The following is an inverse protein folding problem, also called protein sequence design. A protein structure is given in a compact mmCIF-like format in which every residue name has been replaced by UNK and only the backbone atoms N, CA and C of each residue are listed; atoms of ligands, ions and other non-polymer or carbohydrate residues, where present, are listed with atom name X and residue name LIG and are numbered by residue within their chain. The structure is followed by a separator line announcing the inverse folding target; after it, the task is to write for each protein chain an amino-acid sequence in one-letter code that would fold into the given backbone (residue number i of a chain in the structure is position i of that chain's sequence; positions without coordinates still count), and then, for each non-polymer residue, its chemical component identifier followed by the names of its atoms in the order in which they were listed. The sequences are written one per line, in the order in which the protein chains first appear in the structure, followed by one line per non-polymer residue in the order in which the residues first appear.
data_IF_837757683260
#
_entry.id   IF_837757683260
#
_cell.length_a   1.000
_cell.length_b   1.000
_cell.length_c   1.000
_cell.angle_alpha   90.00
_cell.angle_beta   90.00
_cell.angle_gamma   90.00
#
_symmetry.space_group_name_H-M   'P 1'
#
loop_
_entity.id
_entity.type
_entity.pdbx_description
1 polymer ?
#
# COMPACT_ATOMS: atom_id res chain seq x y z
N UNK A 1 -65.70 52.40 -15.95
CA UNK A 1 -67.30 51.77 -15.67
C UNK A 1 -66.44 50.58 -15.76
N UNK A 2 -67.17 49.54 -14.93
CA UNK A 2 -66.88 48.08 -14.95
C UNK A 2 -66.72 46.69 -15.79
N UNK A 3 -65.47 46.61 -15.65
CA UNK A 3 -65.78 44.78 -15.38
C UNK A 3 -64.51 44.33 -14.87
N UNK A 4 -64.53 43.65 -13.28
CA UNK A 4 -63.52 42.51 -13.04
C UNK A 4 -63.86 41.25 -13.61
N UNK A 5 -63.15 40.63 -14.34
CA UNK A 5 -63.00 38.69 -13.81
C UNK A 5 -61.55 38.15 -13.21
N UNK A 6 -61.96 37.83 -12.09
CA UNK A 6 -60.60 36.66 -11.05
C UNK A 6 -60.26 36.04 -12.18
N UNK A 7 -59.35 35.21 -11.74
CA UNK A 7 -59.11 33.74 -11.24
C UNK A 7 -57.89 33.31 -10.51
N UNK A 8 -57.97 32.70 -9.60
CA UNK A 8 -56.90 32.35 -7.91
C UNK A 8 -55.61 31.72 -8.94
N UNK A 9 -54.62 32.09 -8.54
CA UNK A 9 -53.31 31.59 -7.17
C UNK A 9 -53.37 29.83 -7.50
N UNK A 10 -51.78 29.70 -7.50
CA UNK A 10 -51.27 28.53 -7.04
C UNK A 10 -50.02 29.53 -6.65
N UNK A 11 -49.56 30.03 -5.54
CA UNK A 11 -48.22 30.25 -4.57
C UNK A 11 -47.35 28.93 -4.57
N UNK A 12 -45.94 29.59 -4.88
CA UNK A 12 -44.54 28.84 -4.32
C UNK A 12 -43.60 29.00 -3.48
N UNK A 13 -43.72 29.19 -2.15
CA UNK A 13 -42.93 29.28 -1.55
C UNK A 13 -41.45 28.84 -1.79
N UNK A 14 -40.76 29.68 -2.02
CA UNK A 14 -39.35 29.68 -1.87
C UNK A 14 -38.46 29.87 -0.55
N UNK A 15 -38.06 28.63 0.04
CA UNK A 15 -37.17 28.01 0.71
C UNK A 15 -35.77 28.27 0.82
N UNK A 16 -35.37 29.49 1.24
CA UNK A 16 -33.84 29.60 0.97
C UNK A 16 -32.71 28.80 2.08
N UNK A 17 -32.81 27.39 1.19
CA UNK A 17 -31.71 26.79 1.88
C UNK A 17 -29.91 27.10 2.11
N UNK A 18 -30.05 27.53 3.30
CA UNK A 18 -29.03 27.67 3.86
C UNK A 18 -27.83 26.49 3.66
N UNK A 19 -26.90 26.01 2.92
CA UNK A 19 -25.85 24.94 2.60
C UNK A 19 -24.83 25.73 3.71
N UNK A 20 -24.86 24.61 4.53
CA UNK A 20 -23.81 24.57 5.53
C UNK A 20 -22.43 23.80 5.12
N UNK A 21 -21.58 24.92 4.33
CA UNK A 21 -20.66 24.42 3.80
C UNK A 21 -19.51 23.60 4.49
N UNK A 22 -19.52 22.72 4.50
CA UNK A 22 -19.06 21.48 5.15
C UNK A 22 -17.29 22.36 5.58
N UNK A 23 -17.08 21.77 6.96
CA UNK A 23 -15.13 22.46 7.31
C UNK A 23 -14.29 22.46 6.43
N UNK A 24 -13.49 23.12 5.60
CA UNK A 24 -11.83 22.41 5.37
C UNK A 24 -11.19 21.60 5.91
N UNK A 25 -11.28 20.51 5.72
CA UNK A 25 -10.20 19.85 6.47
C UNK A 25 -8.59 20.54 7.01
N UNK A 26 -8.74 21.18 8.57
CA UNK A 26 -7.66 21.72 8.82
C UNK A 26 -6.43 20.54 9.01
N UNK A 27 -5.64 20.96 7.90
CA UNK A 27 -3.92 20.37 8.20
C UNK A 27 -4.06 19.64 9.28
N UNK A 28 -4.32 18.49 9.65
CA UNK A 28 -4.49 17.88 10.89
C UNK A 28 -2.54 18.48 11.36
N UNK A 29 -2.21 19.68 12.63
CA UNK A 29 -1.07 19.61 13.03
C UNK A 29 -0.58 18.39 13.73
N UNK A 30 0.78 18.12 13.98
CA UNK A 30 1.27 17.01 14.53
C UNK A 30 1.86 16.73 15.35
N UNK A 31 0.88 16.00 16.39
CA UNK A 31 0.51 15.68 17.73
C UNK A 31 1.86 15.95 18.61
N UNK A 32 1.98 17.17 19.66
CA UNK A 32 3.14 16.88 20.28
C UNK A 32 3.88 15.61 20.41
N UNK A 33 5.34 15.82 20.97
CA UNK A 33 5.66 14.77 21.20
C UNK A 33 6.06 14.52 22.87
N UNK A 34 5.42 13.42 23.30
CA UNK A 34 5.35 13.16 24.57
C UNK A 34 6.69 12.54 25.01
N UNK A 35 7.55 11.86 24.49
CA UNK A 35 8.97 11.13 24.06
C UNK A 35 9.66 11.25 23.39
N UNK A 36 10.73 11.50 23.99
CA UNK A 36 12.36 11.49 22.96
C UNK A 36 13.27 10.62 22.86
N UNK A 37 13.44 10.51 22.31
CA UNK A 37 14.82 8.81 22.16
C UNK A 37 15.71 9.27 20.73
N UNK A 38 16.57 8.98 21.27
CA UNK A 38 17.87 9.37 20.34
C UNK A 38 19.13 8.04 20.61
N UNK A 39 19.65 7.87 19.43
CA UNK A 39 20.73 7.67 19.57
C UNK A 39 21.93 7.45 20.86
N UNK A 40 22.06 8.27 21.01
CA UNK A 40 23.23 8.89 22.50
C UNK A 40 22.33 8.58 23.41
N UNK A 41 20.72 8.54 23.73
CA UNK A 41 19.97 9.15 24.53
C UNK A 41 20.71 7.20 25.89
N UNK A 42 20.36 7.96 27.12
CA UNK A 42 20.78 6.74 27.80
C UNK A 42 19.55 6.24 28.54
N UNK A 43 19.26 4.75 29.16
CA UNK A 43 18.60 4.15 29.73
C UNK A 43 17.86 5.16 30.90
N UNK A 44 19.07 5.77 31.87
CA UNK A 44 18.46 6.65 32.51
C UNK A 44 17.43 8.24 33.00
N UNK A 45 17.75 8.50 31.71
CA UNK A 45 17.31 9.51 31.10
C UNK A 45 15.71 8.90 31.06
N UNK A 46 14.94 10.27 31.62
CA UNK A 46 13.09 9.88 31.49
C UNK A 46 12.72 9.66 30.20
N UNK A 47 13.53 10.56 29.26
CA UNK A 47 12.80 11.11 27.51
C UNK A 47 11.67 12.27 27.31
N UNK A 48 11.32 12.97 28.32
CA UNK A 48 9.94 13.46 28.43
C UNK A 48 11.00 14.75 28.03
N UNK A 49 11.66 15.27 27.88
CA UNK A 49 12.31 16.51 27.34
C UNK A 49 13.35 15.85 25.94
N UNK A 50 13.47 17.12 25.19
CA UNK A 50 14.38 16.83 23.88
C UNK A 50 15.70 16.87 24.02
N UNK A 51 16.04 17.99 25.25
CA UNK A 51 17.39 17.74 25.45
C UNK A 51 17.69 16.86 26.58
N UNK A 52 17.27 15.59 26.68
CA UNK A 52 17.36 15.11 27.75
C UNK A 52 16.83 13.67 27.26
N UNK A 53 16.91 12.89 26.14
CA UNK A 53 16.41 11.66 25.32
C UNK A 53 16.84 10.68 25.83
N UNK A 54 15.94 9.10 25.66
CA UNK A 54 16.23 8.15 26.46
C UNK A 54 16.89 7.49 25.56
N UNK A 55 16.89 6.13 25.37
CA UNK A 55 17.20 5.01 24.34
C UNK A 55 16.52 4.32 24.12
N UNK A 56 16.27 4.10 22.31
CA UNK A 56 15.40 3.29 21.97
C UNK A 56 14.76 1.82 22.62
N UNK A 57 16.24 1.41 23.47
CA UNK A 57 15.57 0.08 24.50
C UNK A 57 14.66 0.18 25.41
N UNK A 58 14.92 1.44 26.03
CA UNK A 58 14.25 1.63 27.31
C UNK A 58 12.95 2.22 27.14
N UNK A 59 13.03 2.94 25.74
CA UNK A 59 11.38 3.57 25.70
C UNK A 59 10.23 2.28 25.62
N UNK A 60 10.51 1.09 25.64
CA UNK A 60 9.48 0.40 25.19
C UNK A 60 8.45 0.41 26.83
N UNK A 61 9.57 0.54 27.79
CA UNK A 61 8.76 0.10 29.16
C UNK A 61 8.45 1.81 29.48
N UNK A 62 8.44 2.99 28.67
CA UNK A 62 7.75 4.00 29.11
C UNK A 62 6.52 4.64 27.90
N UNK A 63 6.49 4.13 27.17
CA UNK A 63 5.05 4.34 26.46
C UNK A 63 3.71 4.02 27.30
N UNK A 64 2.95 4.49 26.98
CA UNK A 64 1.45 4.64 27.31
C UNK A 64 0.36 5.26 26.43
N UNK A 65 -0.92 4.47 26.18
CA UNK A 65 -1.68 4.61 25.71
C UNK A 65 -1.96 6.29 24.90
N UNK A 66 -1.81 6.81 23.59
CA UNK A 66 -1.37 8.63 23.25
C UNK A 66 0.05 8.81 23.37
N UNK A 67 1.01 7.90 23.68
CA UNK A 67 2.77 8.38 23.51
C UNK A 67 3.05 8.57 22.01
N UNK A 68 3.45 9.80 21.82
CA UNK A 68 4.16 10.44 20.76
C UNK A 68 6.01 10.25 21.05
N UNK A 69 6.46 9.14 20.39
CA UNK A 69 7.49 8.98 20.67
C UNK A 69 8.90 9.33 20.00
N UNK A 70 8.88 10.63 19.77
CA UNK A 70 10.22 10.97 18.42
C UNK A 70 11.53 10.95 18.86
N UNK A 71 11.59 10.03 17.71
CA UNK A 71 13.11 9.74 17.53
C UNK A 71 13.64 11.08 17.01
N UNK A 72 14.62 11.19 17.37
CA UNK A 72 15.93 12.15 16.99
C UNK A 72 17.13 11.58 15.72
N UNK A 73 16.65 12.76 15.17
CA UNK A 73 18.08 12.40 13.96
C UNK A 73 19.13 11.95 13.99
N UNK A 74 19.37 11.19 13.34
CA UNK A 74 20.60 10.22 13.28
C UNK A 74 20.47 8.20 13.17
N UNK A 75 21.66 7.42 13.91
CA UNK A 75 21.50 6.24 13.45
C UNK A 75 21.34 5.13 14.71
N UNK A 76 20.24 4.73 14.64
CA UNK A 76 19.85 3.62 15.76
C UNK A 76 20.46 2.05 15.23
N UNK A 77 21.65 1.59 15.90
CA UNK A 77 22.01 0.29 15.94
C UNK A 77 21.14 -0.62 16.54
N UNK A 78 20.31 -1.32 15.91
CA UNK A 78 19.23 -2.19 16.56
C UNK A 78 20.06 -4.18 16.43
N UNK A 79 20.80 -4.38 17.25
CA UNK A 79 21.38 -5.62 17.35
C UNK A 79 20.07 -6.77 17.69
N UNK A 80 18.90 -6.20 17.77
CA UNK A 80 17.95 -7.57 18.00
C UNK A 80 16.54 -6.49 17.50
N UNK A 81 15.57 -7.45 17.31
CA UNK A 81 14.26 -7.39 16.89
C UNK A 81 13.59 -6.01 18.24
N UNK A 82 13.27 -5.28 17.49
CA UNK A 82 12.75 -3.74 18.19
C UNK A 82 10.87 -4.29 18.28
N UNK A 83 10.41 -4.84 19.30
CA UNK A 83 9.26 -5.93 19.86
C UNK A 83 8.36 -4.56 20.23
N UNK A 84 6.93 -4.13 20.17
CA UNK A 84 6.34 -3.79 20.35
C UNK A 84 4.86 -4.83 21.05
N UNK A 85 5.08 -4.38 22.51
CA UNK A 85 3.89 -5.62 22.98
C UNK A 85 2.67 -4.43 23.43
N UNK A 86 3.25 -3.04 24.32
CA UNK A 86 2.29 -2.01 24.53
C UNK A 86 0.95 -1.77 23.90
N UNK A 87 -0.03 -1.70 23.79
CA UNK A 87 -1.24 -1.38 22.94
C UNK A 87 -1.46 0.29 23.46
N UNK A 88 -1.72 1.07 22.24
CA UNK A 88 -2.66 2.22 22.09
C UNK A 88 -4.03 1.77 23.07
N UNK A 89 -4.35 3.21 22.74
CA UNK A 89 -5.97 3.08 22.90
C UNK A 89 -6.66 3.60 21.17
N UNK A 90 -8.14 3.07 21.12
CA UNK A 90 -8.73 3.68 19.92
C UNK A 90 -8.65 5.45 20.44
N UNK A 91 -8.31 5.97 19.08
CA UNK A 91 -8.29 7.61 19.37
C UNK A 91 -7.10 8.16 20.32
N UNK A 92 -5.94 7.24 20.78
CA UNK A 92 -4.99 7.72 21.71
C UNK A 92 -3.71 6.51 21.04
N UNK A 93 -3.37 6.52 19.61
CA UNK A 93 -2.38 5.44 19.60
C UNK A 93 -1.06 5.73 20.12
N UNK A 94 0.00 4.41 20.38
CA UNK A 94 1.33 5.02 20.28
C UNK A 94 2.04 5.14 19.38
N UNK A 95 2.97 6.37 19.25
CA UNK A 95 2.90 6.72 17.73
C UNK A 95 4.57 6.88 17.83
N UNK A 96 4.94 5.79 17.23
CA UNK A 96 6.71 6.69 17.06
C UNK A 96 7.38 6.73 15.41
N UNK A 97 7.62 8.26 15.48
CA UNK A 97 8.22 8.64 14.17
C UNK A 97 9.55 9.64 14.54
N UNK A 98 10.09 9.98 12.81
CA UNK A 98 11.04 10.67 13.41
C UNK A 98 10.47 11.74 13.65
N UNK A 99 12.03 12.75 14.08
CA UNK A 99 11.37 14.11 14.56
C UNK A 99 13.12 14.47 14.16
N UNK A 100 13.04 16.44 13.84
CA UNK A 100 14.24 16.98 13.38
C UNK A 100 15.54 16.17 12.62
N UNK A 101 14.78 15.92 11.93
CA UNK A 101 15.59 14.83 10.60
C UNK A 101 15.34 13.20 10.67
N UNK A 102 16.72 12.61 10.04
CA UNK A 102 16.18 11.16 9.52
C UNK A 102 16.64 10.46 10.79
N UNK A 103 15.85 9.45 11.19
CA UNK A 103 15.93 8.54 12.43
C UNK A 103 16.11 7.55 11.36
N UNK A 104 17.57 6.63 11.03
CA UNK A 104 17.63 5.69 10.53
C UNK A 104 18.29 4.50 10.87
N UNK A 105 16.90 3.71 11.67
CA UNK A 105 17.15 2.00 12.23
C UNK A 105 17.91 1.38 11.26
N UNK A 106 19.33 0.79 11.48
CA UNK A 106 20.09 -0.05 10.97
C UNK A 106 19.90 -0.82 11.52
N UNK A 107 19.73 -2.41 11.08
CA UNK A 107 20.26 -3.54 11.51
C UNK A 107 21.89 -4.01 12.18
N UNK A 108 22.03 -4.28 13.11
CA UNK A 108 23.55 -5.00 13.35
C UNK A 108 23.10 -6.37 14.24
N UNK A 109 22.53 -6.46 14.51
CA UNK A 109 21.95 -8.10 14.83
C UNK A 109 22.45 -9.18 13.65
N UNK A 110 22.12 -10.40 14.26
CA UNK A 110 22.65 -11.46 13.17
C UNK A 110 21.86 -12.08 12.36
N UNK A 111 22.09 -12.54 11.46
CA UNK A 111 21.06 -13.23 10.52
C UNK A 111 20.09 -14.17 11.43
N UNK A 112 18.96 -14.32 10.65
CA UNK A 112 17.87 -15.62 11.53
C UNK A 112 19.03 -17.22 11.48
N UNK A 113 18.28 -17.64 12.13
CA UNK A 113 18.74 -19.14 11.62
C UNK A 113 18.11 -20.19 10.45
N UNK A 114 18.45 -20.32 9.93
CA UNK A 114 17.70 -21.10 9.01
C UNK A 114 16.10 -21.67 9.31
N UNK A 115 15.37 -21.50 8.11
CA UNK A 115 14.30 -21.51 8.09
C UNK A 115 13.35 -20.72 9.33
N UNK A 116 14.14 -19.79 9.92
CA UNK A 116 13.17 -19.00 11.30
C UNK A 116 13.30 -17.36 10.58
N UNK A 117 12.51 -16.89 10.97
CA UNK A 117 12.51 -15.09 10.91
C UNK A 117 12.62 -14.12 11.41
N UNK A 118 13.24 -13.25 11.81
CA UNK A 118 13.02 -11.71 12.40
C UNK A 118 12.34 -10.83 11.55
N UNK A 119 12.68 -9.36 12.46
CA UNK A 119 12.10 -8.27 12.25
C UNK A 119 12.82 -6.97 12.89
N UNK A 120 13.01 -5.94 12.13
CA UNK A 120 13.79 -5.05 12.55
C UNK A 120 12.57 -4.71 13.84
N UNK A 121 11.51 -4.36 13.34
CA UNK A 121 10.05 -3.85 14.21
C UNK A 121 9.30 -5.05 13.90
N UNK A 122 8.81 -5.49 15.22
CA UNK A 122 7.75 -6.42 15.81
C UNK A 122 6.64 -6.35 16.46
N UNK A 123 5.62 -5.98 16.07
CA UNK A 123 4.38 -5.83 16.90
C UNK A 123 3.63 -7.15 17.07
N UNK A 124 3.67 -7.35 18.61
CA UNK A 124 3.55 -8.49 19.36
C UNK A 124 2.04 -9.30 19.02
N UNK A 125 1.69 -10.39 19.32
CA UNK A 125 0.33 -10.72 19.66
C UNK A 125 -0.72 -9.66 20.12
N UNK A 126 -1.74 -9.79 19.36
CA UNK A 126 -3.33 -9.02 20.41
C UNK A 126 -2.74 -7.83 20.39
N UNK A 127 -1.49 -6.91 19.59
CA UNK A 127 -1.11 -6.05 20.58
C UNK A 127 -1.45 -4.88 18.95
N UNK A 128 -2.48 -3.42 19.60
CA UNK A 128 -3.35 -2.72 18.65
C UNK A 128 -2.92 -1.25 19.05
N UNK A 129 -3.30 -0.52 18.03
CA UNK A 129 -3.88 1.09 18.16
C UNK A 129 -1.88 1.83 18.06
N UNK A 130 -1.03 1.18 17.08
CA UNK A 130 0.34 1.18 16.89
C UNK A 130 0.56 2.12 15.66
N UNK A 131 1.33 2.70 15.49
CA UNK A 131 1.88 3.49 14.57
C UNK A 131 3.48 4.04 14.25
N UNK A 132 4.08 4.05 12.78
CA UNK A 132 4.98 4.42 12.71
C UNK A 132 5.17 5.06 11.20
N UNK A 133 5.73 6.33 11.68
CA UNK A 133 5.68 7.34 11.11
C UNK A 133 6.76 7.83 10.54
N UNK A 134 7.68 7.78 9.25
CA UNK A 134 8.54 8.86 8.38
C UNK A 134 9.81 7.88 9.03
N UNK A 135 9.88 6.76 9.37
CA UNK A 135 11.28 6.04 9.80
C UNK A 135 12.01 5.24 8.51
N UNK A 136 13.23 5.54 8.68
CA UNK A 136 13.90 5.04 8.25
C UNK A 136 14.66 3.34 8.46
N UNK A 137 14.65 2.14 7.55
CA UNK A 137 14.48 1.37 8.20
C UNK A 137 16.07 -0.03 7.21
N UNK A 138 17.08 0.19 7.20
CA UNK A 138 17.44 -0.65 6.39
C UNK A 138 18.44 -1.84 6.78
N UNK A 139 18.04 -3.02 6.54
CA UNK A 139 17.54 -4.42 7.09
C UNK A 139 19.63 -4.55 7.09
N UNK A 140 20.35 -4.54 6.27
CA UNK A 140 21.74 -4.35 5.95
C UNK A 140 22.24 -5.77 5.64
N UNK A 141 20.70 -5.86 4.44
CA UNK A 141 21.46 -7.43 3.85
C UNK A 141 20.83 -8.73 4.78
N UNK A 142 20.73 -8.71 5.97
CA UNK A 142 20.60 -9.25 7.16
C UNK A 142 19.58 -10.22 7.86
N UNK A 143 18.39 -9.24 8.12
CA UNK A 143 17.13 -8.93 8.81
C UNK A 143 16.15 -9.51 7.80
N UNK A 144 15.30 -10.70 8.16
CA UNK A 144 14.20 -10.85 7.36
C UNK A 144 13.40 -9.40 6.66
N UNK A 145 12.62 -9.06 7.75
CA UNK A 145 11.77 -8.71 7.31
C UNK A 145 11.95 -6.99 8.24
N UNK A 146 11.72 -5.57 7.64
CA UNK A 146 11.20 -4.52 7.92
C UNK A 146 10.33 -4.73 9.07
N UNK A 147 9.13 -4.74 8.96
CA UNK A 147 8.08 -4.56 10.11
C UNK A 147 7.00 -5.78 9.79
N UNK A 148 6.98 -6.27 10.64
CA UNK A 148 6.00 -7.48 11.43
C UNK A 148 5.03 -7.50 12.17
N UNK A 149 3.45 -7.81 11.93
CA UNK A 149 2.41 -7.85 13.12
C UNK A 149 2.49 -9.00 13.11
N UNK A 150 2.23 -9.80 14.38
CA UNK A 150 2.03 -10.94 15.07
C UNK A 150 0.31 -11.11 15.03
N UNK A 151 -0.29 -12.55 15.14
CA UNK A 151 -1.62 -12.97 15.14
C UNK A 151 -2.38 -12.22 16.09
N UNK A 152 -3.31 -11.49 15.85
CA UNK A 152 -4.07 -10.72 16.63
C UNK A 152 -4.23 -9.28 16.71
N UNK A 153 -2.88 -9.04 16.19
CA UNK A 153 -2.90 -7.30 16.01
C UNK A 153 -3.40 -6.73 15.21
N UNK A 154 -3.84 -5.43 15.77
CA UNK A 154 -4.52 -4.30 14.74
C UNK A 154 -5.09 -2.92 15.05
N UNK A 155 -5.64 -2.61 14.57
CA UNK A 155 -4.98 -0.80 14.53
C UNK A 155 -3.69 -0.21 14.05
N UNK A 156 -3.24 -0.95 13.20
CA UNK A 156 -1.68 -0.19 13.15
C UNK A 156 -2.00 0.54 12.17
N UNK A 157 -0.59 1.22 12.04
CA UNK A 157 -0.17 2.24 10.62
C UNK A 157 1.10 2.10 10.28
N UNK A 158 1.58 2.00 9.55
CA UNK A 158 2.90 1.90 8.84
C UNK A 158 2.77 3.24 7.57
N UNK A 159 3.54 4.65 8.21
CA UNK A 159 3.15 5.26 6.60
C UNK A 159 4.27 6.18 6.73
N UNK A 160 4.69 6.84 5.28
CA UNK A 160 5.80 7.84 5.23
C UNK A 160 7.00 7.00 5.37
N UNK A 161 7.26 5.54 5.62
CA UNK A 161 8.48 5.22 5.73
C UNK A 161 9.24 4.42 5.02
N UNK A 162 10.41 4.51 4.73
CA UNK A 162 11.69 4.58 3.60
C UNK A 162 12.47 2.91 4.20
N UNK A 163 11.95 1.50 3.54
CA UNK A 163 12.42 0.67 4.22
C UNK A 163 13.25 -0.48 2.98
N UNK A 164 14.80 -0.69 3.35
CA UNK A 164 15.17 -1.45 2.39
C UNK A 164 15.96 -2.63 2.84
N UNK A 165 16.66 -3.13 1.85
CA UNK A 165 17.88 -4.64 2.49
C UNK A 165 17.45 -5.36 2.85
N UNK A 166 16.38 -6.48 2.91
CA UNK A 166 15.20 -7.31 4.05
C UNK A 166 15.53 -8.38 3.43
N UNK A 167 15.70 -9.45 3.78
CA UNK A 167 15.92 -10.93 3.22
C UNK A 167 14.72 -11.85 2.72
N UNK A 168 13.50 -11.43 3.31
CA UNK A 168 12.31 -11.82 3.23
C UNK A 168 11.45 -10.78 2.69
N UNK A 169 10.90 -9.76 3.38
CA UNK A 169 9.65 -8.88 3.05
C UNK A 169 9.65 -7.31 4.18
N UNK A 170 9.36 -6.25 3.03
CA UNK A 170 9.52 -4.82 3.76
C UNK A 170 8.26 -5.07 4.63
N UNK A 171 7.20 -4.96 4.50
CA UNK A 171 6.17 -5.56 5.55
C UNK A 171 5.56 -6.50 4.94
N UNK A 172 5.27 -7.63 6.36
CA UNK A 172 4.50 -8.65 6.34
C UNK A 172 3.08 -8.25 7.59
N UNK A 173 2.18 -8.52 7.32
CA UNK A 173 0.40 -9.23 7.78
C UNK A 173 0.93 -10.08 8.23
N UNK A 174 0.71 -10.74 9.24
CA UNK A 174 0.33 -12.26 9.31
C UNK A 174 -0.79 -12.50 10.75
N UNK A 175 -2.14 -12.68 9.98
CA UNK A 175 -3.36 -12.87 11.03
C UNK A 175 -3.38 -11.54 11.70
N UNK A 176 -3.41 -10.49 11.26
CA UNK A 176 -3.56 -9.28 11.74
C UNK A 176 -4.52 -8.22 11.04
N UNK A 177 -5.10 -7.10 11.62
CA UNK A 177 -6.58 -6.85 10.91
C UNK A 177 -6.39 -5.43 11.61
N UNK A 178 -6.99 -4.32 10.32
CA UNK A 178 -7.10 -3.25 10.37
C UNK A 178 -5.97 -2.17 10.62
N UNK A 179 -4.91 -2.62 9.43
CA UNK A 179 -3.91 -1.87 9.06
C UNK A 179 -3.76 -1.28 8.11
N UNK A 180 -3.25 0.08 8.11
CA UNK A 180 -2.69 1.46 6.91
C UNK A 180 -1.67 1.33 6.62
N UNK A 181 -1.13 1.24 5.01
CA UNK A 181 0.08 0.57 5.12
C UNK A 181 0.27 1.89 4.19
N UNK A 182 0.88 3.07 4.15
CA UNK A 182 0.67 4.16 3.33
C UNK A 182 1.45 5.30 3.05
N UNK A 183 1.85 5.05 1.38
CA UNK A 183 2.55 6.10 1.33
C UNK A 183 4.41 5.42 1.78
N UNK A 184 4.68 4.15 1.62
CA UNK A 184 5.97 3.71 2.29
C UNK A 184 6.72 3.50 0.85
N UNK A 185 8.22 3.68 1.02
CA UNK A 185 9.10 3.25 -0.37
C UNK A 185 9.69 2.08 0.58
N UNK A 186 9.49 0.68 -0.45
CA UNK A 186 10.09 -0.35 -0.06
C UNK A 186 11.44 -0.72 -1.34
N UNK A 187 12.40 -1.24 -0.60
CA UNK A 187 13.15 -1.16 -2.15
C UNK A 187 14.24 -3.15 -1.65
N UNK A 188 14.40 -3.63 -2.50
CA UNK A 188 15.25 -4.51 -2.48
C UNK A 188 15.08 -5.44 -0.99
N UNK A 189 14.08 -6.35 -1.33
CA UNK A 189 13.63 -7.77 -0.46
C UNK A 189 13.61 -8.80 -0.61
N UNK A 190 13.69 -9.82 -0.39
CA UNK A 190 13.81 -11.07 -0.50
C UNK A 190 14.53 -11.93 -1.11
N UNK A 191 16.12 -11.45 -1.18
CA UNK A 191 16.97 -11.76 -1.68
C UNK A 191 17.80 -12.79 -0.95
N UNK A 192 17.34 -13.12 0.36
CA UNK A 192 18.24 -14.45 1.01
C UNK A 192 17.73 -15.78 0.66
N UNK A 193 18.63 -16.82 0.52
CA UNK A 193 18.10 -17.55 -0.11
C UNK A 193 17.77 -18.91 0.97
N UNK A 194 17.59 -18.23 1.91
CA UNK A 194 17.50 -19.09 3.70
C UNK A 194 15.86 -18.64 4.00
N UNK A 195 15.58 -17.72 3.76
CA UNK A 195 14.51 -16.84 4.53
C UNK A 195 13.59 -16.12 3.51
N UNK A 196 14.09 -16.23 2.51
CA UNK A 196 13.18 -15.94 1.27
C UNK A 196 12.22 -16.16 0.81
N UNK A 197 10.64 -15.74 1.23
CA UNK A 197 9.52 -16.51 0.61
C UNK A 197 8.30 -15.21 0.85
N UNK A 198 8.52 -14.16 0.89
CA UNK A 198 7.63 -13.10 0.78
C UNK A 198 7.96 -11.96 -0.52
N UNK A 199 7.14 -10.85 -0.06
CA UNK A 199 6.61 -10.18 -1.57
C UNK A 199 6.99 -8.56 -0.28
N UNK A 200 7.49 -7.21 -1.17
CA UNK A 200 7.56 -5.58 -0.55
C UNK A 200 6.50 -5.87 0.43
N UNK A 201 5.34 -5.90 0.02
CA UNK A 201 3.90 -5.97 0.85
C UNK A 201 3.61 -7.26 0.73
N UNK A 202 3.37 -8.21 2.40
CA UNK A 202 2.58 -9.47 2.22
C UNK A 202 1.70 -9.69 3.16
N UNK A 203 0.32 -9.60 2.64
CA UNK A 203 -0.67 -9.58 3.60
C UNK A 203 -1.36 -11.41 3.51
N UNK A 204 -0.82 -11.80 4.78
CA UNK A 204 -0.69 -13.23 4.27
C UNK A 204 -2.06 -13.60 6.22
N UNK A 205 -3.51 -14.41 5.76
CA UNK A 205 -4.22 -14.89 6.61
C UNK A 205 -5.10 -13.34 6.91
N UNK A 206 -5.20 -12.57 6.65
CA UNK A 206 -6.04 -11.86 7.29
C UNK A 206 -7.48 -11.90 8.12
N UNK A 207 -7.47 -11.52 9.27
CA UNK A 207 -8.57 -12.47 10.19
C UNK A 207 -9.95 -11.09 10.48
N UNK A 208 -11.00 -11.82 10.68
CA UNK A 208 -11.79 -10.69 10.82
C UNK A 208 -12.01 -10.73 12.79
N UNK A 209 -11.38 -9.42 13.34
CA UNK A 209 -10.90 -8.89 14.38
C UNK A 209 -12.88 -8.38 15.03
N UNK A 210 -13.62 -7.96 13.97
CA UNK A 210 -15.21 -7.73 13.87
C UNK A 210 -15.51 -8.02 12.76
N UNK A 211 -17.10 -7.42 12.22
CA UNK A 211 -17.61 -7.72 11.10
C UNK A 211 -17.83 -6.80 10.03
N UNK A 212 -17.22 -5.46 10.67
CA UNK A 212 -17.53 -4.14 10.13
C UNK A 212 -17.85 -4.01 8.65
N UNK A 213 -18.72 -3.63 8.14
CA UNK A 213 -18.66 -3.82 6.52
C UNK A 213 -17.95 -2.70 5.13
N UNK A 214 -17.63 -2.21 6.09
CA UNK A 214 -16.23 -1.36 5.14
C UNK A 214 -14.80 -1.93 5.03
N UNK A 215 -13.75 -1.24 4.53
CA UNK A 215 -12.66 -1.74 4.06
C UNK A 215 -12.10 -1.98 5.78
N UNK A 216 -11.04 -2.65 5.70
CA UNK A 216 -10.06 -2.95 7.33
C UNK A 216 -9.09 -2.90 6.95
N UNK A 217 -8.75 -3.22 5.94
CA UNK A 217 -6.86 -3.37 5.88
C UNK A 217 -6.75 -2.10 4.03
N UNK A 218 -5.89 -1.19 4.56
CA UNK A 218 -5.52 -0.34 3.18
C UNK A 218 -3.75 -0.51 2.85
N UNK A 219 -3.81 -0.53 1.57
CA UNK A 219 -2.32 -0.81 0.99
C UNK A 219 -2.38 0.61 0.32
N UNK A 220 -2.32 1.73 0.18
CA UNK A 220 -2.38 3.00 -0.28
C UNK A 220 -1.02 3.92 -0.54
N UNK A 221 -0.94 4.23 -2.02
CA UNK A 221 0.44 5.15 -2.08
C UNK A 221 1.50 4.46 -1.99
N UNK A 222 2.02 3.31 -2.14
CA UNK A 222 3.27 2.51 -1.73
C UNK A 222 4.07 2.65 -3.12
N UNK A 223 5.46 2.82 -2.98
CA UNK A 223 6.53 2.98 -4.44
C UNK A 223 6.82 1.63 -3.93
N UNK A 224 6.90 0.53 -4.48
CA UNK A 224 7.71 -0.56 -4.18
C UNK A 224 8.85 -1.01 -5.61
N UNK A 225 9.93 -1.31 -5.17
CA UNK A 225 10.44 -1.85 -6.42
C UNK A 225 11.98 -3.20 -6.03
N UNK A 226 12.73 -3.93 -6.87
CA UNK A 226 13.29 -4.95 -5.90
C UNK A 226 13.11 -5.84 -5.66
N UNK A 227 11.38 -6.29 -5.46
CA UNK A 227 11.14 -7.36 -4.59
C UNK A 227 11.60 -8.60 -5.48
N UNK A 228 12.12 -9.66 -4.42
CA UNK A 228 12.65 -10.83 -5.39
C UNK A 228 11.91 -12.01 -3.94
N UNK A 229 12.66 -13.22 -4.68
CA UNK A 229 11.97 -14.66 -3.81
C UNK A 229 13.57 -15.57 -4.07
N UNK A 230 14.45 -15.48 -3.60
CA UNK A 230 15.33 -15.82 -3.79
C UNK A 230 15.92 -17.72 -3.61
N UNK A 231 14.57 -17.90 -2.79
CA UNK A 231 14.69 -19.27 -1.62
C UNK A 231 13.57 -19.90 -2.58
N UNK A 232 12.27 -19.73 -3.19
CA UNK A 232 11.19 -20.13 -4.31
C UNK A 232 11.43 -20.00 -5.20
N UNK A 233 11.34 -18.91 -5.91
CA UNK A 233 11.06 -17.88 -6.56
C UNK A 233 9.72 -18.17 -7.38
N UNK A 234 9.08 -17.71 -6.07
CA UNK A 234 7.42 -18.45 -6.28
C UNK A 234 6.80 -16.85 -5.77
N UNK A 235 7.31 -16.39 -5.18
CA UNK A 235 7.12 -14.69 -4.67
C UNK A 235 7.84 -13.46 -5.16
N UNK A 236 8.16 -12.78 -4.33
CA UNK A 236 9.21 -10.99 -4.87
C UNK A 236 8.05 -10.52 -5.36
N UNK A 237 6.56 -10.36 -5.19
CA UNK A 237 5.61 -9.81 -5.62
C UNK A 237 5.97 -8.35 -4.89
N UNK A 238 5.51 -7.31 -5.95
CA UNK A 238 5.39 -5.88 -4.79
C UNK A 238 4.42 -5.39 -3.71
N UNK A 239 2.74 -6.11 -3.92
CA UNK A 239 1.89 -6.50 -2.76
C UNK A 239 1.12 -7.94 -3.54
N UNK A 240 0.92 -8.28 -1.91
CA UNK A 240 0.17 -9.71 -2.06
C UNK A 240 -0.53 -9.78 -1.00
N UNK A 241 -2.20 -9.69 -1.24
CA UNK A 241 -2.69 -10.71 -0.28
C UNK A 241 -3.50 -12.25 -0.72
N UNK A 242 -2.86 -12.51 0.35
CA UNK A 242 -2.45 -13.97 0.42
C UNK A 242 -3.17 -14.82 1.72
N UNK A 243 -3.93 -15.79 1.10
CA UNK A 243 -4.63 -17.05 1.49
C UNK A 243 -5.63 -16.76 2.81
N UNK A 244 -6.35 -15.25 2.67
CA UNK A 244 -7.35 -14.68 3.11
C UNK A 244 -8.78 -15.31 3.37
N UNK A 245 -8.25 -16.05 2.08
CA UNK A 245 -10.23 -16.81 1.82
C UNK A 245 -11.47 -16.13 1.57
N UNK A 246 -12.31 -16.14 2.55
CA UNK A 246 -12.94 -15.07 2.68
C UNK A 246 -12.99 -14.24 4.38
N UNK A 247 -12.09 -13.50 3.73
CA UNK A 247 -11.51 -12.07 4.65
C UNK A 247 -11.94 -10.91 4.56
N UNK A 248 -11.37 -10.40 5.70
CA UNK A 248 -11.82 -8.78 5.88
C UNK A 248 -11.58 -8.28 4.29
N UNK A 249 -12.53 -7.19 3.97
CA UNK A 249 -11.86 -6.37 2.29
C UNK A 249 -10.93 -5.16 3.17
N UNK A 250 -10.26 -5.76 1.64
CA UNK A 250 -9.03 -4.88 1.45
C UNK A 250 -8.90 -4.14 0.13
N UNK A 251 -8.26 -2.96 0.60
CA UNK A 251 -8.30 -1.47 -0.56
C UNK A 251 -6.61 -1.70 -0.93
N UNK A 252 -6.24 -1.83 -1.84
CA UNK A 252 -4.69 -1.83 -2.49
C UNK A 252 -5.10 -0.59 -3.48
N UNK A 253 -4.51 0.84 -3.31
CA UNK A 253 -4.85 1.41 -4.33
C UNK A 253 -3.91 2.50 -4.33
N UNK A 254 -3.92 3.41 -6.03
CA UNK A 254 -2.75 4.59 -5.93
C UNK A 254 -0.92 3.84 -5.57
N UNK A 255 -1.05 2.70 -5.59
CA UNK A 255 0.46 2.11 -5.78
C UNK A 255 1.12 2.46 -6.98
N UNK A 256 2.42 2.61 -6.45
CA UNK A 256 3.46 2.76 -7.82
C UNK A 256 4.44 1.18 -7.99
N UNK A 257 4.32 -0.03 -8.63
CA UNK A 257 4.45 -1.27 -8.29
C UNK A 257 6.07 -1.24 -9.71
N UNK A 258 7.20 -1.47 -9.22
CA UNK A 258 7.90 -1.23 -10.83
C UNK A 258 9.15 -2.50 -10.29
N UNK A 259 9.50 -3.23 -11.31
CA UNK A 259 10.93 -4.07 -11.40
C UNK A 259 11.21 -4.99 -10.73
N UNK A 260 9.87 -5.43 -10.05
CA UNK A 260 9.88 -6.86 -8.98
C UNK A 260 10.36 -7.65 -9.95
N UNK A 261 11.33 -9.30 -8.88
CA UNK A 261 11.24 -10.47 -10.05
C UNK A 261 9.54 -11.11 -9.95
N UNK A 262 8.89 -10.91 -8.55
CA UNK A 262 7.08 -11.30 -9.06
C UNK A 262 6.60 -10.76 -9.89
N UNK A 263 5.10 -10.76 -9.40
CA UNK A 263 4.08 -9.75 -10.21
C UNK A 263 3.86 -8.68 -9.15
N UNK A 264 3.61 -7.63 -9.82
CA UNK A 264 3.03 -6.36 -9.51
C UNK A 264 2.62 -6.39 -7.75
N UNK A 265 0.85 -7.13 -8.32
CA UNK A 265 -0.19 -7.29 -7.44
C UNK A 265 -0.61 -8.68 -7.49
N UNK A 266 -0.89 -9.25 -6.15
CA UNK A 266 -1.18 -10.59 -6.34
C UNK A 266 -2.35 -10.97 -5.52
N UNK A 267 -4.11 -11.11 -5.81
CA UNK A 267 -5.05 -11.47 -5.06
C UNK A 267 -5.20 -13.46 -4.96
N UNK A 268 -4.20 -13.97 -4.02
CA UNK A 268 -3.54 -15.29 -3.71
C UNK A 268 -4.78 -15.63 -2.91
N UNK A 269 -6.04 -16.86 -3.29
CA UNK A 269 -6.78 -17.57 -2.09
C UNK A 269 -7.18 -16.33 -0.97
N UNK A 270 -7.73 -15.65 -1.83
CA UNK A 270 -8.62 -14.36 -0.66
C UNK A 270 -9.61 -13.32 -1.54
N UNK A 271 -10.82 -13.32 -0.90
CA UNK A 271 -11.76 -12.79 -1.40
C UNK A 271 -11.88 -11.17 -0.76
N UNK A 272 -13.07 -10.41 -1.60
CA UNK A 272 -13.05 -9.15 -0.97
C UNK A 272 -11.53 -8.13 -1.41
N UNK A 273 -11.21 -8.10 -2.17
CA UNK A 273 -9.82 -7.38 -2.55
C UNK A 273 -10.30 -6.00 -4.00
N UNK A 274 -10.03 -4.85 -3.48
CA UNK A 274 -9.88 -3.73 -4.58
C UNK A 274 -9.10 -3.76 -4.77
N UNK A 275 -8.17 -3.69 -6.00
CA UNK A 275 -6.92 -2.78 -6.64
C UNK A 275 -7.84 -1.81 -7.81
N UNK A 276 -7.17 -0.50 -7.29
CA UNK A 276 -7.66 0.57 -7.53
C UNK A 276 -6.82 1.65 -8.12
N UNK A 277 -6.62 2.33 -9.02
CA UNK A 277 -6.09 3.05 -10.03
C UNK A 277 -4.49 2.88 -9.76
N UNK A 278 -3.97 2.11 -9.48
CA UNK A 278 -2.68 1.23 -8.95
C UNK A 278 -1.51 1.17 -10.82
N UNK A 279 -0.34 1.69 -10.49
CA UNK A 279 0.75 1.73 -11.53
C UNK A 279 1.76 0.21 -11.64
N UNK A 280 1.44 -0.24 -12.13
CA UNK A 280 2.20 -2.14 -12.33
C UNK A 280 2.89 -1.26 -13.84
N UNK A 281 4.52 -1.56 -13.60
CA UNK A 281 5.44 -1.43 -14.61
C UNK A 281 6.30 -2.48 -14.47
N UNK A 282 6.80 -3.37 -15.72
CA UNK A 282 7.72 -4.00 -16.37
C UNK A 282 7.86 -5.10 -14.59
N UNK A 283 7.24 -5.71 -14.00
CA UNK A 283 7.61 -6.47 -13.00
C UNK A 283 7.33 -7.97 -13.46
N UNK A 284 8.02 -9.39 -12.83
CA UNK A 284 8.08 -10.73 -13.48
C UNK A 284 9.14 -10.76 -13.68
N UNK A 285 10.32 -9.68 -13.29
CA UNK A 285 11.87 -9.88 -13.96
C UNK A 285 12.54 -11.39 -13.27
N UNK A 286 12.06 -12.42 -12.65
CA UNK A 286 12.78 -13.57 -12.40
C UNK A 286 12.26 -14.41 -13.35
N UNK A 287 12.96 -14.89 -13.89
CA UNK A 287 12.74 -15.87 -15.21
C UNK A 287 12.65 -17.47 -14.37
N UNK A 288 12.94 -17.18 -13.51
CA UNK A 288 13.29 -18.49 -12.92
C UNK A 288 12.18 -18.93 -12.34
N UNK A 289 10.95 -17.95 -11.99
CA UNK A 289 9.68 -18.29 -12.03
C UNK A 289 8.82 -19.29 -12.75
N UNK A 290 8.46 -20.43 -12.04
CA UNK A 290 7.32 -21.52 -12.36
C UNK A 290 6.70 -21.61 -13.28
N UNK A 291 6.11 -20.62 -13.14
CA UNK A 291 4.93 -20.59 -14.03
C UNK A 291 4.69 -18.90 -14.90
N UNK A 292 3.37 -18.85 -15.97
CA UNK A 292 3.94 -17.98 -16.39
C UNK A 292 2.95 -16.80 -15.67
N UNK A 293 3.63 -15.32 -15.78
CA UNK A 293 3.04 -14.45 -14.27
C UNK A 293 2.26 -13.09 -15.40
N UNK A 294 1.65 -12.99 -14.47
CA UNK A 294 0.51 -11.13 -14.68
C UNK A 294 1.31 -10.05 -13.97
N UNK A 295 1.21 -9.07 -14.08
CA UNK A 295 1.56 -7.86 -13.88
C UNK A 295 0.47 -7.74 -12.50
N UNK A 296 -0.73 -8.07 -12.55
CA UNK A 296 -2.00 -7.81 -11.89
C UNK A 296 -2.52 -9.45 -11.95
N UNK A 297 -2.63 -9.93 -10.66
CA UNK A 297 -3.48 -11.51 -10.60
C UNK A 297 -4.29 -11.46 -9.73
N UNK A 298 -5.23 -12.35 -10.15
CA UNK A 298 -6.26 -13.02 -8.80
C UNK A 298 -6.58 -14.34 -9.44
N UNK A 299 -6.02 -14.85 -8.11
CA UNK A 299 -6.05 -16.92 -8.53
C UNK A 299 -6.47 -16.98 -6.96
N UNK A 300 -7.77 -18.47 -7.58
CA UNK A 300 -8.17 -19.37 -6.14
C UNK A 300 -9.19 -19.48 -6.61
N UNK A 301 -9.61 -20.57 -6.35
CA UNK A 301 -10.67 -21.17 -5.82
C UNK A 301 -11.53 -21.07 -5.18
N UNK A 302 -12.99 -20.74 -5.37
CA UNK A 302 -13.88 -19.70 -4.85
C UNK A 302 -13.71 -18.43 -4.29
N UNK A 303 -13.00 -17.83 -4.95
CA UNK A 303 -12.50 -16.46 -4.27
C UNK A 303 -13.65 -15.82 -4.97
N UNK A 304 -13.79 -14.78 -4.64
CA UNK A 304 -15.37 -13.92 -5.57
C UNK A 304 -14.83 -12.26 -4.78
N UNK A 305 -15.93 -11.60 -5.09
CA UNK A 305 -15.55 -10.22 -4.91
C UNK A 305 -14.37 -9.38 -5.30
N UNK A 306 -14.03 -9.80 -6.40
CA UNK A 306 -12.39 -8.86 -7.18
C UNK A 306 -12.67 -7.82 -7.63
N UNK A 307 -12.26 -6.41 -7.43
CA UNK A 307 -12.52 -5.80 -8.30
C UNK A 307 -11.39 -4.80 -8.38
N UNK A 308 -10.65 -4.87 -9.99
CA UNK A 308 -9.73 -4.41 -10.57
C UNK A 308 -10.65 -2.93 -11.37
N UNK A 309 -9.87 -1.84 -10.96
CA UNK A 309 -10.54 -0.82 -11.44
C UNK A 309 -9.24 0.73 -11.51
N UNK A 310 -9.39 1.06 -12.95
CA UNK A 310 -8.86 2.37 -13.12
C UNK A 310 -7.01 1.66 -13.23
N UNK A 311 -6.66 0.29 -13.36
CA UNK A 311 -5.10 0.27 -12.82
C UNK A 311 -4.96 0.10 -14.61
N UNK A 312 -3.03 0.65 -14.53
CA UNK A 312 -2.06 0.40 -15.61
C UNK A 312 -1.53 -0.73 -15.49
N UNK A 313 -1.01 -1.60 -16.46
CA UNK A 313 -0.21 -3.08 -16.34
C UNK A 313 0.46 -2.64 -17.40
N UNK A 314 1.66 -2.27 -17.32
CA UNK A 314 3.00 -2.77 -18.84
C UNK A 314 3.49 -4.04 -18.15
N UNK A 315 2.97 -4.67 -18.91
CA UNK A 315 4.01 -6.23 -19.16
C UNK A 315 5.03 -6.56 -20.07
N UNK A 316 6.08 -7.44 -20.41
CA UNK A 316 7.47 -7.49 -21.33
C UNK A 316 7.21 -9.15 -21.46
N UNK A 317 8.04 -9.45 -22.70
CA UNK A 317 8.42 -10.97 -23.17
C UNK A 317 6.75 -11.14 -23.09
N UNK A 318 6.96 -12.46 -22.89
CA UNK A 318 5.88 -13.51 -22.72
C UNK A 318 5.19 -13.81 -21.59
N UNK A 319 5.34 -12.48 -20.56
CA UNK A 319 4.36 -11.81 -19.19
C UNK A 319 3.07 -11.15 -19.70
N UNK A 320 2.35 -11.43 -18.62
CA UNK A 320 0.98 -10.71 -19.42
C UNK A 320 0.43 -10.00 -18.12
N UNK A 321 -0.13 -8.41 -18.69
CA UNK A 321 -0.50 -7.69 -17.79
C UNK A 321 -1.57 -8.13 -16.95
N UNK A 322 -3.01 -8.66 -17.16
CA UNK A 322 -3.61 -9.19 -16.26
C UNK A 322 -4.51 -10.85 -16.23
N UNK A 323 -3.95 -11.26 -15.17
CA UNK A 323 -4.43 -12.39 -15.33
C UNK A 323 -5.36 -12.94 -14.00
N UNK A 324 -6.80 -13.29 -14.42
CA UNK A 324 -7.98 -14.11 -13.72
C UNK A 324 -7.98 -15.41 -13.77
N UNK A 325 -7.58 -16.32 -12.95
CA UNK A 325 -7.13 -18.11 -12.96
C UNK A 325 -8.45 -18.50 -11.97
N UNK A 326 -8.33 -19.35 -12.16
CA UNK A 326 -8.69 -20.77 -11.29
C UNK A 326 -10.20 -20.44 -10.86
N UNK A 327 -10.97 -20.22 -11.95
CA UNK A 327 -12.81 -19.83 -12.03
C UNK A 327 -12.98 -18.88 -11.09
N UNK A 328 -12.25 -17.94 -10.85
CA UNK A 328 -12.15 -16.30 -10.34
C UNK A 328 -13.36 -15.39 -10.82
N UNK A 329 -14.07 -15.32 -10.36
CA UNK A 329 -14.92 -13.74 -11.13
C UNK A 329 -14.40 -12.73 -9.76
N UNK A 330 -13.84 -12.04 -11.05
CA UNK A 330 -13.28 -10.34 -11.17
C UNK A 330 -14.30 -9.24 -11.91
N UNK A 331 -14.64 -8.05 -11.39
CA UNK A 331 -15.22 -7.08 -11.70
C UNK A 331 -13.75 -6.44 -12.40
N UNK A 332 -14.37 -6.22 -13.69
CA UNK A 332 -12.93 -5.32 -14.28
C UNK A 332 -13.90 -3.79 -15.18
N UNK A 333 -12.94 -2.97 -14.71
CA UNK A 333 -13.26 -1.39 -15.42
C UNK A 333 -12.00 -0.39 -15.32
N UNK A 334 -12.56 0.03 -16.82
CA UNK A 334 -11.23 0.63 -17.47
C UNK A 334 -10.11 0.93 -16.84
N UNK A 335 -9.55 -0.54 -16.90
CA UNK A 335 -7.91 -1.07 -16.85
C UNK A 335 -7.53 -0.81 -18.35
N UNK A 336 -6.02 -0.37 -18.14
CA UNK A 336 -5.23 -0.32 -19.49
C UNK A 336 -3.80 -1.46 -18.99
N UNK A 337 -3.86 -2.29 -20.13
CA UNK A 337 -3.22 -3.36 -20.56
C UNK A 337 -1.63 -2.94 -22.08
N UNK A 338 -0.65 -2.93 -21.50
CA UNK A 338 -0.02 -2.72 -22.74
C UNK A 338 1.55 -3.61 -22.78
N UNK A 339 2.39 -4.04 -23.68
CA UNK A 339 3.28 -4.69 -24.00
C UNK A 339 3.31 -6.64 -23.28
N UNK A 340 4.05 -7.43 -23.81
CA UNK A 340 3.96 -8.76 -22.95
C UNK A 340 3.34 -9.31 -24.51
N UNK A 341 2.64 -10.20 -23.74
CA UNK A 341 1.73 -11.43 -24.30
C UNK A 341 -0.02 -11.06 -23.98
N UNK A 342 -0.89 -11.58 -24.40
CA UNK A 342 -2.10 -11.11 -24.01
C UNK A 342 -2.41 -11.37 -22.98
N UNK A 343 -3.81 -10.80 -21.71
CA UNK A 343 -4.25 -10.56 -20.75
C UNK A 343 -4.66 -11.98 -20.90
N UNK A 344 -4.83 -12.43 -19.93
CA UNK A 344 -5.33 -14.15 -19.35
C UNK A 344 -6.85 -13.82 -18.90
N UNK A 345 -7.58 -12.91 -19.48
CA UNK A 345 -8.84 -12.63 -18.76
C UNK A 345 -10.44 -12.97 -19.68
N UNK A 346 -11.82 -13.27 -19.12
CA UNK A 346 -12.52 -13.64 -20.19
C UNK A 346 -12.77 -12.90 -20.99
N UNK A 347 -13.14 -13.22 -22.54
CA UNK A 347 -13.14 -12.60 -24.22
C UNK A 347 -14.37 -11.67 -23.65
N UNK A 348 -15.01 -11.62 -22.69
CA UNK A 348 -16.26 -10.32 -22.85
C UNK A 348 -15.09 -8.78 -21.86
N UNK A 349 -14.51 -9.17 -21.45
CA UNK A 349 -13.49 -8.07 -20.49
C UNK A 349 -12.33 -7.91 -22.01
N UNK A 350 -11.70 -8.98 -22.34
CA UNK A 350 -10.42 -8.80 -23.20
C UNK A 350 -10.99 -7.81 -24.41
N UNK A 351 -12.20 -7.91 -25.12
CA UNK A 351 -12.71 -7.67 -26.51
C UNK A 351 -13.54 -6.30 -25.69
N UNK A 352 -13.76 -5.71 -24.59
CA UNK A 352 -14.33 -4.64 -24.88
C UNK A 352 -13.60 -3.55 -24.02
N UNK A 353 -13.52 -2.38 -24.69
CA UNK A 353 -12.37 -1.46 -24.57
C UNK A 353 -13.16 -0.62 -23.28
N UNK A 354 -14.00 -0.59 -22.76
CA UNK A 354 -14.37 -0.11 -21.43
C UNK A 354 -14.01 -0.87 -20.16
N UNK A 355 -13.83 -2.18 -20.44
CA UNK A 355 -13.49 -2.86 -19.13
C UNK A 355 -12.01 -2.74 -19.40
N UNK A 356 -11.25 -3.13 -20.48
CA UNK A 356 -9.79 -3.17 -20.67
C UNK A 356 -9.54 -2.78 -22.10
N UNK A 357 -8.66 -1.41 -22.00
CA UNK A 357 -8.21 -0.97 -22.72
C UNK A 357 -6.43 -1.30 -23.68
N UNK A 358 -5.87 -1.49 -24.35
CA UNK A 358 -4.63 -2.38 -24.89
C UNK A 358 -4.14 -0.61 -25.40
N UNK A 359 -3.62 0.11 -25.08
CA UNK A 359 -2.89 1.40 -25.21
C UNK A 359 -1.44 1.49 -24.14
N UNK A 360 -0.44 1.93 -24.66
CA UNK A 360 0.54 2.39 -24.67
C UNK A 360 0.78 3.68 -23.55
N UNK A 361 1.11 3.24 -22.17
CA UNK A 361 0.68 4.45 -21.57
C UNK A 361 1.39 6.10 -21.25
N UNK A 362 2.22 5.96 -22.44
CA UNK A 362 2.84 7.05 -22.62
C UNK A 362 3.84 7.99 -21.36
N UNK A 363 4.03 6.91 -20.45
CA UNK A 363 5.11 7.54 -19.47
C UNK A 363 6.43 8.76 -19.89
N UNK A 364 6.37 9.42 -18.71
CA UNK A 364 7.55 10.66 -19.20
C UNK A 364 9.02 10.09 -19.56
N UNK A 365 9.29 9.14 -18.85
CA UNK A 365 10.80 8.25 -18.98
C UNK A 365 10.82 7.14 -18.63
N UNK A 366 10.42 6.25 -18.75
CA UNK A 366 10.44 4.89 -18.23
C UNK A 366 11.00 3.98 -18.63
N UNK A 367 11.66 3.58 -17.06
CA UNK A 367 12.59 2.57 -16.99
C UNK A 367 12.82 1.44 -17.97
N UNK A 368 14.24 1.32 -18.57
CA UNK A 368 14.67 0.26 -19.70
C UNK A 368 14.68 -1.23 -18.79
N UNK A 369 13.97 -2.24 -19.11
CA UNK A 369 14.06 -3.47 -18.83
C UNK A 369 14.85 -4.25 -20.20
N UNK A 370 16.08 -5.07 -19.95
CA UNK A 370 16.37 -6.35 -21.00
C UNK A 370 15.63 -7.22 -21.15
N UNK A 371 14.87 -7.52 -22.22
CA UNK A 371 13.62 -8.49 -22.80
C UNK A 371 14.58 -9.80 -22.81
N UNK A 372 15.67 -9.74 -22.34
CA UNK A 372 16.29 -11.49 -22.38
C UNK A 372 17.16 -11.39 -21.04
N UNK A 373 17.49 -10.37 -19.99
CA UNK A 373 18.50 -11.18 -18.85
C UNK A 373 17.43 -11.14 -17.69
N UNK A 374 17.89 -11.84 -16.98
CA UNK A 374 17.53 -12.54 -15.56
C UNK A 374 17.63 -12.11 -14.55
N UNK A 375 17.14 -11.97 -13.65
CA UNK A 375 17.10 -11.04 -11.72
C UNK A 375 17.53 -9.54 -12.01
N UNK A 376 16.94 -8.92 -13.16
CA UNK A 376 17.20 -7.61 -13.08
C UNK A 376 16.62 -6.40 -12.46
N UNK A 377 15.51 -7.16 -11.74
CA UNK A 377 14.95 -6.59 -9.94
C UNK A 377 16.30 -6.24 -9.14
N UNK A 378 17.24 -7.18 -9.58
CA UNK A 378 18.02 -6.73 -8.13
C UNK A 378 18.95 -5.52 -8.65
N UNK A 379 18.75 -5.08 -9.61
CA UNK A 379 19.49 -3.65 -10.38
C UNK A 379 18.31 -2.35 -10.70
N UNK A 380 16.90 -2.99 -9.81
CA UNK A 380 15.75 -1.89 -10.19
C UNK A 380 16.49 -0.37 -9.48
N UNK A 381 15.76 0.53 -10.14
CA UNK A 381 15.53 2.09 -9.35
C UNK A 381 15.21 2.05 -8.36
N UNK A 382 15.79 2.41 -7.30
CA UNK A 382 15.37 2.88 -5.75
C UNK A 382 13.86 3.36 -5.98
N UNK A 383 13.12 3.37 -5.00
CA UNK A 383 11.54 4.01 -4.81
C UNK A 383 11.93 5.58 -4.93
N UNK A 384 13.19 5.75 -4.43
CA UNK A 384 13.53 7.44 -4.32
C UNK A 384 14.15 8.11 -4.85
N UNK A 385 14.72 7.37 -6.08
CA UNK A 385 14.97 7.84 -7.58
C UNK A 385 14.28 7.65 -8.75
N UNK A 386 12.91 7.12 -8.24
CA UNK A 386 12.33 6.58 -9.77
C UNK A 386 12.02 8.10 -10.22
N UNK A 387 12.03 9.30 -9.46
CA UNK A 387 11.17 10.58 -9.69
C UNK A 387 9.73 10.55 -10.61
N UNK A 388 10.06 11.06 -11.42
CA UNK A 388 8.72 11.42 -12.44
C UNK A 388 8.70 10.63 -13.65
N UNK A 389 9.57 9.42 -13.85
CA UNK A 389 9.76 8.47 -14.90
C UNK A 389 8.58 7.93 -15.30
N UNK A 390 7.92 7.58 -14.47
CA UNK A 390 6.60 6.85 -14.33
C UNK A 390 4.78 7.18 -14.42
N UNK A 391 4.78 8.96 -14.54
CA UNK A 391 4.25 9.83 -14.63
C UNK A 391 3.96 10.22 -16.06
N UNK A 392 2.32 10.08 -16.25
CA UNK A 392 1.57 10.17 -17.76
C UNK A 392 2.34 10.99 -18.35
N UNK A 393 2.24 11.49 -19.64
CA UNK A 393 2.74 13.17 -20.31
C UNK A 393 1.21 13.32 -20.61
N UNK A 394 0.99 14.58 -20.98
CA UNK A 394 -0.18 15.37 -20.83
C UNK A 394 -0.71 14.87 -22.06
N UNK A 395 -0.83 14.25 -23.07
CA UNK A 395 -1.17 13.84 -24.31
C UNK A 395 -1.71 12.05 -24.37
N UNK A 396 -1.29 11.71 -22.71
CA UNK A 396 -1.28 10.17 -22.85
C UNK A 396 -2.83 9.83 -22.40
N UNK A 397 -3.15 8.66 -22.93
CA UNK A 397 -4.38 8.15 -23.16
C UNK A 397 -4.97 7.44 -21.84
N UNK A 398 -4.24 7.50 -20.55
CA UNK A 398 -4.42 7.46 -19.32
C UNK A 398 -5.62 8.74 -18.67
N UNK A 399 -5.17 9.94 -19.26
CA UNK A 399 -5.57 11.26 -18.69
C UNK A 399 -7.06 11.33 -19.38
N UNK A 400 -8.10 11.62 -17.82
CA UNK A 400 -9.61 11.91 -18.15
C UNK A 400 -10.28 10.42 -18.82
N UNK A 401 -9.85 9.38 -18.95
CA UNK A 401 -10.59 8.10 -19.29
C UNK A 401 -10.64 7.22 -18.86
N UNK A 402 -10.21 7.50 -17.14
CA UNK A 402 -10.48 6.30 -15.61
C UNK A 402 -12.19 6.71 -15.43
N UNK A 403 -12.66 6.01 -14.34
CA UNK A 403 -13.80 6.48 -13.62
C UNK A 403 -13.85 6.90 -11.86
N UNK A 404 -14.90 6.83 -11.51
CA UNK A 404 -15.09 7.39 -9.82
C UNK A 404 -15.14 5.92 -9.41
N UNK A 405 -13.79 5.30 -8.63
CA UNK A 405 -13.93 3.88 -8.62
C UNK A 405 -15.11 4.01 -7.11
N UNK A 406 -15.23 4.91 -6.42
CA UNK A 406 -16.46 5.14 -5.51
C UNK A 406 -17.99 5.11 -5.99
N UNK A 407 -18.45 4.37 -7.36
CA UNK A 407 -19.35 4.25 -8.14
C UNK A 407 -19.86 2.69 -9.06
N UNK A 408 -18.83 2.42 -9.02
CA UNK A 408 -18.44 0.84 -9.24
C UNK A 408 -19.35 0.22 -8.48
N UNK A 409 -19.54 -1.15 -9.67
CA UNK A 409 -20.37 -2.15 -8.61
C UNK A 409 -20.09 -2.62 -7.60
N UNK A 410 -20.22 -3.10 -7.06
CA UNK A 410 -20.15 -3.42 -5.70
C UNK A 410 -19.47 -2.96 -4.27
N UNK A 411 -19.54 -1.74 -4.85
CA UNK A 411 -19.32 -0.74 -3.88
C UNK A 411 -20.54 0.01 -3.05
N UNK A 412 -20.37 -0.67 -1.92
CA UNK A 412 -21.30 -0.39 -0.48
C UNK A 412 -20.98 0.50 0.05
N UNK A 413 -22.17 1.72 0.77
CA UNK A 413 -22.00 3.02 1.37
C UNK A 413 -20.66 2.90 2.43
N UNK A 414 -20.66 1.65 3.06
CA UNK A 414 -19.46 1.28 3.81
C UNK A 414 -18.06 1.27 3.06
N UNK A 415 -17.75 0.77 2.40
CA UNK A 415 -16.54 0.42 1.68
C UNK A 415 -16.60 2.27 0.90
N UNK A 416 -17.50 2.99 0.60
CA UNK A 416 -17.15 4.30 0.54
C UNK A 416 -16.52 5.16 1.22
N UNK A 417 -16.67 4.98 2.67
CA UNK A 417 -16.25 5.96 3.55
C UNK A 417 -14.48 5.36 3.37
N UNK A 418 -13.98 4.38 3.04
CA UNK A 418 -12.73 4.23 3.67
C UNK A 418 -11.68 4.95 1.97
N UNK A 419 -12.81 4.41 0.56
CA UNK A 419 -12.64 5.26 -0.46
C UNK A 419 -12.54 6.63 0.08
N UNK A 420 -13.46 7.37 0.85
CA UNK A 420 -13.37 8.73 0.90
C UNK A 420 -12.07 9.23 1.59
N UNK A 421 -11.41 8.83 1.91
CA UNK A 421 -10.31 8.56 2.69
C UNK A 421 -9.10 8.68 1.79
N UNK A 422 -8.81 7.66 1.25
CA UNK A 422 -8.06 7.08 0.20
C UNK A 422 -7.38 7.41 -1.36
N UNK A 423 -8.60 7.28 -1.95
CA UNK A 423 -8.93 7.39 -3.69
C UNK A 423 -8.70 8.55 -3.90
N UNK A 424 -9.47 9.95 -3.42
CA UNK A 424 -9.79 11.00 -3.37
C UNK A 424 -8.52 11.32 -3.90
N UNK A 425 -7.15 11.82 -3.62
CA UNK A 425 -6.08 11.67 -3.89
C UNK A 425 -5.35 10.76 -4.61
N UNK A 426 -4.90 11.12 -5.33
CA UNK A 426 -3.37 10.68 -5.77
C UNK A 426 -2.24 9.71 -4.90
N UNK A 427 -1.23 9.60 -5.83
CA UNK A 427 -0.08 8.97 -5.14
C UNK A 427 0.57 10.53 -4.72
N UNK A 428 0.87 11.17 -5.67
CA UNK A 428 1.48 12.86 -4.81
C UNK A 428 0.38 13.61 -4.34
N UNK A 429 -0.56 13.36 -3.92
CA UNK A 429 -1.99 14.11 -2.87
C UNK A 429 -2.70 15.08 -4.04
N UNK A 430 -2.32 15.02 -5.32
CA UNK A 430 -3.25 15.49 -6.33
C UNK A 430 -4.83 15.18 -6.29
N UNK A 431 -5.91 16.19 -6.16
CA UNK A 431 -7.14 15.44 -5.71
C UNK A 431 -7.49 15.00 -7.03
N UNK A 432 -8.41 14.12 -6.90
CA UNK A 432 -9.27 13.76 -8.35
C UNK A 432 -10.77 14.15 -8.15
N UNK A 433 -11.10 14.07 -9.53
CA UNK A 433 -10.37 14.48 -10.63
C UNK A 433 -9.79 15.82 -10.85
N UNK A 434 -8.49 15.90 -11.39
CA UNK A 434 -8.16 17.48 -12.22
C UNK A 434 -9.20 17.99 -13.23
N UNK A 435 -9.60 17.03 -14.11
CA UNK A 435 -10.29 16.88 -15.34
C UNK A 435 -11.31 17.10 -15.40
N UNK A 436 -11.94 16.34 -16.54
CA UNK A 436 -13.39 15.91 -16.23
C UNK A 436 -13.80 14.42 -16.12
N UNK A 437 -12.72 13.60 -16.11
CA UNK A 437 -12.77 12.04 -15.20
C UNK A 437 -11.51 12.00 -14.32
N UNK A 438 -11.65 10.97 -13.70
CA UNK A 438 -10.35 10.65 -12.84
C UNK A 438 -9.03 9.93 -14.34
N UNK A 439 -8.30 10.10 -13.97
CA UNK A 439 -7.14 9.56 -14.70
C UNK A 439 -6.82 8.02 -14.31
N UNK A 440 -6.15 7.05 -15.17
CA UNK A 440 -6.20 5.72 -14.89
C UNK A 440 -4.66 5.35 -14.49
N UNK A 441 -4.37 4.97 -13.27
CA UNK A 441 -3.53 4.53 -12.72
C UNK A 441 -3.11 5.60 -11.52
N UNK A 442 -2.04 5.35 -11.16
CA UNK A 442 -1.51 6.18 -9.72
C UNK A 442 -1.31 7.51 -9.33
N UNK A 443 -1.30 8.08 -10.91
CA UNK A 443 -1.18 9.87 -10.84
C UNK A 443 -2.39 10.35 -11.40
N UNK A 444 -2.78 11.24 -11.07
CA UNK A 444 -3.54 12.34 -11.78
C UNK A 444 -3.08 13.52 -11.93
N UNK A 445 -3.72 14.18 -13.19
CA UNK A 445 -2.69 14.94 -14.31
C UNK A 445 -3.44 16.22 -14.70
#
# INVERSE_FOLDING_TARGET
MRILFIIMSVGLAMGLGLAAGAPAARAATTPPCTLYVSPAGTDSSPGTQQSDPTSLDTIRSKVVPGSNVCLLAGRYALSSTFYVTQSGETGSPIVYRAYGGTANLTWTGPSPAAGTSNAMIQVGNNTHDVGFVGLTLDGKDVVSTGYKCDSGASRLFVRLNTISNTGSGGIITRRCDYYALVRNKIFHTGYDPNVGWSSGISMNRNIWSDHFKGFHDFVVGNIISGATDDRRHTEGHGIIVDRGYNGPAVLVADNLVYENGGRCLDAYQSSHVWFVNNTCFRNTLDLQHPTRLSEITAKGVNNTDIHIVDNVAVAWRHRRPYGVDDDVTAYLARDVAWGGSPSAVPAAVADNPLLLRKVRPEFVNPPVVDPIADQQQRTAIPPWLIGSDLIPHLGSPLINNGIDPRKVAGVTDALKVGMNQYVVRDIQGVRRPVGGTWDIGAYER
#
